data_IF_295876487475
#
_entry.id   IF_295876487475
#
_cell.length_a   1.000
_cell.length_b   1.000
_cell.length_c   1.000
_cell.angle_alpha   90.00
_cell.angle_beta   90.00
_cell.angle_gamma   90.00
#
_symmetry.space_group_name_H-M   'P 1'
#
loop_
_entity.id
_entity.type
_entity.pdbx_description
1 polymer ?
#
# COMPACT_ATOMS: atom_id res chain seq x y z
N UNK A 1 -27.02 34.55 4.58
CA UNK A 1 -26.96 34.48 2.95
C UNK A 1 -28.03 33.57 2.64
N UNK A 2 -28.98 33.87 1.42
CA UNK A 2 -29.72 32.74 1.68
C UNK A 2 -29.37 32.20 -0.01
N UNK A 3 -28.27 31.24 0.05
CA UNK A 3 -27.88 30.46 -0.65
C UNK A 3 -29.16 29.70 -2.02
N UNK A 4 -28.84 28.99 -2.84
CA UNK A 4 -29.30 28.51 -4.03
C UNK A 4 -30.00 26.92 -2.95
N UNK A 5 -31.28 26.80 -2.69
CA UNK A 5 -31.89 25.61 -2.36
C UNK A 5 -31.66 24.42 -2.79
N UNK A 6 -31.08 23.55 -1.89
CA UNK A 6 -30.37 22.08 -2.71
C UNK A 6 -31.15 21.65 -3.77
N UNK A 7 -31.01 21.14 -4.89
CA UNK A 7 -31.36 20.67 -6.02
C UNK A 7 -31.89 19.21 -5.49
N UNK A 8 -31.91 18.60 -4.72
CA UNK A 8 -31.65 16.90 -4.07
C UNK A 8 -32.25 16.90 -2.98
N UNK A 9 -33.72 16.49 -3.04
CA UNK A 9 -34.49 16.32 -1.36
C UNK A 9 -33.41 15.43 -0.84
N UNK A 10 -34.20 14.85 0.64
CA UNK A 10 -33.26 13.71 1.05
C UNK A 10 -33.49 12.04 0.77
N UNK A 11 -34.73 12.05 0.13
CA UNK A 11 -34.63 10.88 -0.82
C UNK A 11 -34.11 10.36 -1.70
N UNK A 12 -33.70 11.33 -2.35
CA UNK A 12 -32.99 11.35 -3.82
C UNK A 12 -31.43 11.21 -3.33
N UNK A 13 -31.01 11.82 -2.39
CA UNK A 13 -29.64 11.66 -2.06
C UNK A 13 -29.58 9.88 -0.75
N UNK A 14 -30.29 9.69 -0.50
CA UNK A 14 -30.43 8.27 0.11
C UNK A 14 -30.51 7.35 -1.11
N UNK A 15 -31.42 7.85 -2.08
CA UNK A 15 -31.26 6.74 -3.29
C UNK A 15 -30.17 6.90 -4.23
N UNK A 16 -29.12 7.99 -4.49
CA UNK A 16 -27.90 7.56 -4.92
C UNK A 16 -26.84 7.15 -3.93
N UNK A 17 -27.01 7.66 -2.92
CA UNK A 17 -26.18 6.26 -1.39
C UNK A 17 -26.27 5.19 -1.74
N UNK A 18 -27.79 4.68 -1.30
CA UNK A 18 -28.26 3.21 -1.81
C UNK A 18 -27.52 2.45 -3.00
N UNK A 19 -28.12 3.50 -4.68
CA UNK A 19 -27.26 2.61 -5.63
C UNK A 19 -25.78 2.53 -5.64
N UNK A 20 -25.24 3.64 -5.33
CA UNK A 20 -23.42 3.67 -5.26
C UNK A 20 -23.27 2.29 -4.46
N UNK A 21 -23.83 2.27 -2.78
CA UNK A 21 -23.20 0.77 -2.20
C UNK A 21 -23.80 -0.36 -2.79
N UNK A 22 -24.66 -0.85 -3.27
CA UNK A 22 -25.93 -1.86 -3.41
C UNK A 22 -25.51 -2.33 -4.55
N UNK A 23 -25.69 -1.28 -5.88
CA UNK A 23 -25.80 -1.66 -7.41
C UNK A 23 -24.25 -1.39 -7.99
N UNK A 24 -24.05 -1.89 -9.31
CA UNK A 24 -22.83 -1.67 -10.10
C UNK A 24 -23.81 -1.80 -11.44
N UNK A 25 -23.48 -0.45 -12.75
CA UNK A 25 -23.17 0.36 -13.81
C UNK A 25 -23.39 -1.96 -14.25
N UNK A 26 -24.05 -1.61 -15.64
CA UNK A 26 -23.68 -2.07 -16.70
C UNK A 26 -22.17 -2.21 -17.05
N UNK A 27 -22.01 -3.51 -17.35
CA UNK A 27 -20.35 -3.66 -17.99
C UNK A 27 -19.58 -3.21 -17.04
N UNK A 28 -19.55 -2.34 -15.93
CA UNK A 28 -18.31 -2.15 -15.01
C UNK A 28 -18.11 -2.41 -13.62
N UNK A 29 -16.87 -2.35 -13.21
CA UNK A 29 -17.39 -2.52 -11.76
C UNK A 29 -17.60 -1.88 -10.77
N UNK A 30 -17.50 -0.17 -10.98
CA UNK A 30 -17.90 0.82 -10.07
C UNK A 30 -18.87 1.66 -10.80
N UNK A 31 -19.23 2.33 -9.84
CA UNK A 31 -20.00 3.76 -10.37
C UNK A 31 -19.06 4.93 -10.64
N UNK A 32 -19.01 5.45 -11.92
CA UNK A 32 -18.80 6.96 -11.81
C UNK A 32 -20.04 7.94 -11.33
N UNK A 33 -19.16 8.94 -11.10
CA UNK A 33 -20.20 10.14 -11.37
C UNK A 33 -21.06 10.43 -12.74
N UNK A 34 -20.80 10.31 -13.48
CA UNK A 34 -21.54 10.17 -14.95
C UNK A 34 -22.53 9.64 -14.79
N UNK A 35 -21.93 8.19 -14.92
CA UNK A 35 -23.06 6.99 -15.02
C UNK A 35 -23.89 7.16 -13.68
N UNK A 36 -23.96 6.91 -12.80
CA UNK A 36 -24.77 6.81 -11.69
C UNK A 36 -25.44 8.58 -12.14
N UNK A 37 -25.41 9.54 -12.30
CA UNK A 37 -26.05 10.91 -12.45
C UNK A 37 -27.15 10.84 -13.71
N UNK A 38 -26.89 10.14 -14.40
CA UNK A 38 -27.46 9.57 -16.15
C UNK A 38 -28.97 8.98 -15.25
N UNK A 39 -28.08 7.65 -14.86
CA UNK A 39 -28.92 6.79 -13.88
C UNK A 39 -30.46 7.28 -12.73
N UNK A 40 -29.27 8.32 -12.41
CA UNK A 40 -30.57 8.73 -11.17
C UNK A 40 -31.20 10.13 -11.93
N UNK A 41 -31.22 10.48 -12.64
CA UNK A 41 -31.51 11.95 -13.73
C UNK A 41 -30.67 13.13 -12.52
N UNK A 42 -29.52 13.02 -12.61
CA UNK A 42 -28.83 14.09 -11.96
C UNK A 42 -27.84 15.28 -12.21
N UNK A 43 -27.22 15.85 -11.82
CA UNK A 43 -25.87 16.48 -12.62
C UNK A 43 -24.63 15.67 -11.95
N UNK A 44 -23.31 15.27 -12.74
CA UNK A 44 -22.12 14.97 -12.32
C UNK A 44 -21.89 15.62 -10.78
N UNK A 45 -21.66 16.77 -10.75
CA UNK A 45 -20.89 17.85 -9.66
C UNK A 45 -22.58 17.45 -8.33
N UNK A 46 -23.13 17.41 -8.72
CA UNK A 46 -24.02 17.04 -7.41
C UNK A 46 -23.66 15.20 -6.94
N UNK A 47 -23.83 14.26 -7.67
CA UNK A 47 -22.96 13.29 -7.14
C UNK A 47 -21.97 13.03 -6.59
N UNK A 48 -20.98 13.73 -7.00
CA UNK A 48 -19.91 14.02 -6.56
C UNK A 48 -19.65 14.91 -5.43
N UNK A 49 -20.41 15.71 -4.73
CA UNK A 49 -20.94 16.66 -4.02
C UNK A 49 -21.57 15.43 -2.73
N UNK A 50 -22.25 14.94 -2.94
CA UNK A 50 -23.00 13.62 -2.59
C UNK A 50 -22.02 13.00 -2.04
N UNK A 51 -21.39 11.85 -2.72
CA UNK A 51 -20.09 11.55 -2.36
C UNK A 51 -19.11 11.75 -1.31
N UNK A 52 -18.77 12.84 -1.63
CA UNK A 52 -17.70 13.78 -0.68
C UNK A 52 -18.15 13.15 0.66
N UNK A 53 -19.53 14.63 0.64
CA UNK A 53 -20.12 14.72 2.06
C UNK A 53 -20.45 13.18 2.84
N UNK A 54 -21.06 12.21 2.40
CA UNK A 54 -21.12 10.63 2.49
C UNK A 54 -19.48 9.75 2.51
N UNK A 55 -18.26 10.64 2.26
CA UNK A 55 -17.19 10.04 2.59
C UNK A 55 -16.82 8.83 1.46
N UNK A 56 -17.85 8.46 0.33
CA UNK A 56 -18.20 7.47 -0.04
C UNK A 56 -16.81 7.67 -2.06
N UNK A 57 -15.99 6.61 -1.91
CA UNK A 57 -14.98 6.81 -2.45
C UNK A 57 -15.09 5.66 -3.84
N UNK A 58 -16.00 5.22 -4.70
CA UNK A 58 -16.10 3.94 -5.24
C UNK A 58 -14.83 3.67 -6.02
N UNK A 59 -13.85 4.63 -6.48
CA UNK A 59 -13.28 3.91 -7.43
C UNK A 59 -11.61 3.58 -6.01
N UNK A 60 -11.80 3.19 -4.84
CA UNK A 60 -10.63 2.89 -4.25
C UNK A 60 -11.41 1.63 -3.52
N UNK A 61 -10.59 0.74 -4.13
CA UNK A 61 -11.32 -0.49 -3.62
C UNK A 61 -9.52 -1.07 -2.81
N UNK A 62 -9.90 -1.65 -1.32
CA UNK A 62 -9.12 -2.31 -0.57
C UNK A 62 -8.93 -3.75 -0.87
N UNK A 63 -8.14 -4.66 -1.66
CA UNK A 63 -7.88 -5.92 -1.32
C UNK A 63 -7.83 -6.77 -0.13
N UNK A 64 -8.25 -7.72 0.14
CA UNK A 64 -7.96 -8.28 1.15
C UNK A 64 -8.13 -9.78 0.61
N UNK A 65 -7.41 -10.84 1.42
CA UNK A 65 -7.50 -11.98 1.69
C UNK A 65 -7.26 -12.81 2.80
N UNK A 66 -8.52 -13.39 2.66
CA UNK A 66 -9.11 -14.39 3.87
C UNK A 66 -7.79 -15.34 3.90
N UNK A 67 -7.78 -15.77 5.43
CA UNK A 67 -6.85 -16.61 5.77
C UNK A 67 -7.56 -18.06 5.62
N UNK A 68 -7.01 -19.18 5.11
CA UNK A 68 -7.37 -20.49 5.34
C UNK A 68 -7.37 -21.07 6.43
N UNK A 69 -6.04 -20.90 7.00
CA UNK A 69 -5.06 -21.23 8.47
C UNK A 69 -6.48 -21.36 9.89
N UNK A 70 -6.88 -22.36 9.96
CA UNK A 70 -7.58 -22.55 10.88
C UNK A 70 -7.08 -21.87 12.38
N UNK A 71 -5.76 -21.53 12.54
CA UNK A 71 -5.23 -21.04 13.45
C UNK A 71 -5.09 -19.51 13.17
N UNK A 72 -5.19 -19.06 12.33
CA UNK A 72 -5.13 -17.76 12.26
C UNK A 72 -5.44 -16.92 12.68
N UNK A 73 -6.53 -16.88 13.85
CA UNK A 73 -6.54 -15.46 14.93
C UNK A 73 -5.76 -16.10 16.07
N UNK A 74 -5.24 -17.35 16.36
CA UNK A 74 -4.27 -17.74 17.52
C UNK A 74 -2.48 -16.69 17.05
N UNK A 75 -2.48 -16.67 15.58
CA UNK A 75 -1.28 -16.69 15.50
C UNK A 75 -1.47 -14.94 14.73
N UNK A 76 -2.06 -14.45 14.39
CA UNK A 76 -2.46 -13.04 14.47
C UNK A 76 -2.39 -12.22 15.96
N UNK A 77 -2.91 -13.18 16.69
CA UNK A 77 -2.72 -12.32 18.39
C UNK A 77 -1.22 -12.59 18.66
N UNK A 78 -0.78 -13.61 18.69
CA UNK A 78 0.79 -14.15 19.03
C UNK A 78 1.70 -12.48 18.24
N UNK A 79 1.38 -12.49 17.06
CA UNK A 79 2.05 -11.55 16.05
C UNK A 79 1.54 -9.38 16.55
N UNK A 80 0.75 -9.68 16.72
CA UNK A 80 0.41 -8.48 16.91
C UNK A 80 0.36 -8.18 18.85
N UNK A 81 0.74 -8.98 19.41
CA UNK A 81 1.19 -9.10 20.75
C UNK A 81 2.89 -8.55 20.89
N UNK A 82 3.47 -9.06 19.69
CA UNK A 82 4.50 -8.69 19.86
C UNK A 82 5.08 -7.44 19.46
N UNK A 83 4.02 -6.87 19.07
CA UNK A 83 4.12 -5.02 18.29
C UNK A 83 3.86 -4.49 19.41
N UNK A 84 2.43 -4.75 20.37
CA UNK A 84 2.27 -3.81 21.32
C UNK A 84 2.86 -4.12 22.69
N UNK A 85 3.78 -5.31 22.91
CA UNK A 85 4.10 -5.69 24.35
C UNK A 85 5.30 -6.55 24.24
N UNK A 86 6.22 -5.76 22.94
CA UNK A 86 7.38 -6.56 23.06
C UNK A 86 8.11 -6.90 24.54
N UNK A 87 8.77 -7.94 23.76
CA UNK A 87 9.95 -8.85 25.47
C UNK A 87 10.77 -7.62 25.79
N UNK A 88 11.04 -7.48 27.51
CA UNK A 88 11.67 -6.62 27.49
C UNK A 88 13.51 -7.19 27.50
N UNK A 89 13.91 -8.06 26.91
CA UNK A 89 15.08 -8.04 26.59
C UNK A 89 15.20 -8.74 25.06
N UNK A 90 14.65 -8.33 24.36
CA UNK A 90 13.98 -8.56 22.62
C UNK A 90 14.01 -7.02 21.88
N UNK A 91 14.08 -7.04 20.51
CA UNK A 91 14.09 -6.45 19.11
C UNK A 91 13.01 -7.11 18.65
N UNK A 92 12.08 -6.60 18.33
CA UNK A 92 11.26 -6.84 16.85
C UNK A 92 11.34 -6.25 15.90
N UNK A 93 11.53 -7.10 15.07
CA UNK A 93 11.73 -6.75 13.44
C UNK A 93 10.94 -7.16 12.75
N UNK A 94 10.52 -6.03 11.55
CA UNK A 94 9.54 -6.57 10.66
C UNK A 94 10.97 -5.99 9.08
N UNK A 95 10.75 -7.54 8.88
CA UNK A 95 12.22 -7.95 7.57
C UNK A 95 10.98 -7.66 6.35
N UNK A 96 10.98 -7.19 5.50
CA UNK A 96 10.82 -7.49 3.84
C UNK A 96 12.02 -6.93 2.97
N UNK A 97 11.20 -7.67 1.83
CA UNK A 97 12.52 -7.38 0.68
C UNK A 97 11.89 -6.56 -0.62
N UNK A 98 12.24 -5.87 -1.20
CA UNK A 98 11.80 -4.97 -2.21
C UNK A 98 12.90 -5.25 -3.54
N UNK A 99 12.47 -6.29 -4.32
CA UNK A 99 12.65 -6.83 -5.92
C UNK A 99 13.00 -6.26 -6.66
N UNK A 100 13.45 -6.47 -7.49
CA UNK A 100 13.92 -5.89 -9.17
C UNK A 100 13.68 -4.69 -9.01
N UNK A 101 14.49 -3.84 -8.07
CA UNK A 101 14.50 -2.45 -8.41
C UNK A 101 15.59 -2.26 -9.29
N UNK A 102 14.72 -1.33 -10.09
CA UNK A 102 16.01 -1.38 -11.46
C UNK A 102 16.04 0.20 -11.34
N UNK A 103 17.99 0.06 -11.91
CA UNK A 103 18.73 1.27 -12.43
C UNK A 103 18.56 1.77 -13.83
N UNK A 104 17.80 3.12 -13.52
CA UNK A 104 17.52 3.69 -14.95
C UNK A 104 18.18 4.71 -15.02
N UNK A 105 19.06 5.00 -16.23
CA UNK A 105 19.45 5.78 -16.74
C UNK A 105 18.84 7.31 -17.47
N UNK A 106 18.26 7.78 -17.39
CA UNK A 106 17.55 8.94 -18.49
C UNK A 106 18.67 9.24 -19.62
N UNK A 107 18.11 9.28 -21.05
CA UNK A 107 19.31 9.35 -22.44
C UNK A 107 19.45 10.60 -22.61
N UNK A 108 17.89 11.72 -22.23
CA UNK A 108 17.65 12.96 -22.33
C UNK A 108 17.72 13.51 -21.08
N UNK A 109 18.14 15.01 -20.89
CA UNK A 109 17.75 15.61 -19.86
C UNK A 109 16.15 16.09 -20.15
N UNK A 110 15.51 16.27 -18.87
CA UNK A 110 14.30 16.81 -18.64
C UNK A 110 13.85 18.09 -19.32
N UNK A 111 12.79 18.82 -20.03
CA UNK A 111 12.25 20.06 -19.86
C UNK A 111 12.00 20.66 -18.53
N UNK A 112 12.69 21.59 -18.13
CA UNK A 112 12.00 22.09 -17.15
C UNK A 112 10.71 22.25 -16.20
N UNK A 113 10.38 22.92 -15.47
CA UNK A 113 8.66 23.37 -14.98
C UNK A 113 8.99 24.78 -15.38
N UNK A 114 7.42 25.21 -16.15
CA UNK A 114 7.71 26.94 -16.36
C UNK A 114 5.82 27.45 -15.90
N UNK A 115 5.66 28.57 -15.58
CA UNK A 115 4.59 28.95 -15.25
C UNK A 115 3.32 28.09 -16.14
N UNK A 116 2.17 27.22 -15.68
CA UNK A 116 1.33 27.04 -16.33
C UNK A 116 1.75 25.86 -17.22
N UNK A 117 2.92 24.71 -16.86
CA UNK A 117 3.59 23.70 -17.46
C UNK A 117 4.42 22.96 -16.65
N UNK A 118 3.87 21.67 -16.02
CA UNK A 118 4.51 20.65 -15.64
C UNK A 118 6.05 20.87 -15.87
N UNK A 119 7.32 20.38 -15.31
CA UNK A 119 8.12 19.30 -15.82
C UNK A 119 8.08 18.39 -16.46
N UNK A 120 8.55 18.35 -17.89
CA UNK A 120 8.71 16.89 -18.38
C UNK A 120 9.70 16.05 -18.59
N UNK A 121 9.51 15.20 -18.96
CA UNK A 121 11.35 14.07 -18.79
C UNK A 121 10.81 12.82 -20.43
N UNK A 122 11.54 12.14 -20.70
CA UNK A 122 11.30 11.72 -21.92
C UNK A 122 11.21 10.47 -20.96
N UNK A 123 10.57 9.33 -22.20
CA UNK A 123 10.21 7.62 -21.38
C UNK A 123 11.08 7.15 -21.98
N UNK A 124 12.27 7.46 -22.62
CA UNK A 124 13.36 6.63 -23.02
C UNK A 124 14.74 6.17 -21.48
N UNK A 125 15.10 5.23 -21.58
CA UNK A 125 16.06 5.47 -20.40
C UNK A 125 16.97 4.23 -21.01
N UNK A 126 18.06 4.25 -20.40
CA UNK A 126 18.76 2.96 -20.27
C UNK A 126 18.74 2.23 -19.29
N UNK A 127 18.63 0.60 -18.98
CA UNK A 127 18.86 -0.03 -18.03
C UNK A 127 20.29 -0.40 -17.56
N UNK A 128 20.25 -0.34 -16.28
CA UNK A 128 21.89 -0.74 -15.61
C UNK A 128 21.63 -1.75 -14.97
N UNK A 129 20.75 -2.88 -15.10
CA UNK A 129 20.61 -3.76 -14.16
C UNK A 129 19.24 -3.64 -13.06
N UNK A 130 19.32 -4.79 -12.31
CA UNK A 130 18.21 -4.92 -11.18
C UNK A 130 19.24 -4.97 -9.77
N UNK A 131 18.75 -4.37 -8.40
CA UNK A 131 19.23 -4.63 -7.19
C UNK A 131 17.63 -5.18 -6.29
N UNK A 132 18.33 -5.91 -5.22
CA UNK A 132 17.11 -6.57 -4.38
C UNK A 132 17.51 -5.91 -2.94
N UNK A 133 16.77 -5.24 -2.57
CA UNK A 133 16.90 -4.53 -1.18
C UNK A 133 16.40 -5.51 -0.32
N UNK A 134 16.81 -6.11 0.64
CA UNK A 134 16.40 -6.57 1.87
C UNK A 134 16.46 -5.07 3.47
N UNK A 135 15.60 -5.27 4.08
CA UNK A 135 15.18 -4.12 5.11
C UNK A 135 14.78 -4.85 6.31
N UNK A 136 15.32 -4.75 7.31
CA UNK A 136 14.25 -4.41 8.51
C UNK A 136 14.06 -3.52 9.69
N UNK A 137 13.44 -3.31 9.71
CA UNK A 137 12.61 -2.11 10.23
C UNK A 137 12.29 -2.38 11.96
N UNK A 138 13.20 -1.66 12.68
CA UNK A 138 12.86 -1.62 14.58
C UNK A 138 11.98 -0.96 14.69
N UNK A 139 10.64 -1.59 14.97
CA UNK A 139 9.54 -0.64 15.30
C UNK A 139 9.32 -0.02 16.64
N UNK A 140 10.38 -0.43 17.50
CA UNK A 140 10.19 0.53 18.24
C UNK A 140 11.21 2.18 18.55
N UNK A 141 11.98 1.97 17.55
CA UNK A 141 13.13 3.07 17.42
C UNK A 141 13.31 3.28 15.88
N UNK A 142 11.94 2.71 15.77
CA UNK A 142 11.62 3.42 14.08
C UNK A 142 12.82 3.03 13.20
N UNK A 143 14.39 2.38 13.19
CA UNK A 143 15.26 2.34 12.30
C UNK A 143 14.92 1.22 11.71
N UNK A 144 15.76 1.39 10.87
CA UNK A 144 15.85 0.77 9.52
C UNK A 144 17.71 0.10 9.43
N UNK A 145 17.17 -0.87 9.33
CA UNK A 145 18.68 -1.97 8.81
C UNK A 145 18.33 -2.50 7.06
N UNK A 146 19.14 -1.80 6.42
CA UNK A 146 19.15 -2.36 5.21
C UNK A 146 20.05 -2.67 4.66
N UNK A 147 20.46 -4.01 3.05
CA UNK A 147 21.28 -4.34 2.62
C UNK A 147 20.46 -4.13 0.90
N UNK A 148 21.22 -4.01 -0.12
CA UNK A 148 20.77 -4.34 -1.79
C UNK A 148 22.33 -5.37 -1.57
N UNK A 149 21.49 -5.88 -2.59
CA UNK A 149 22.39 -7.13 -3.29
C UNK A 149 21.66 -7.90 -4.63
N UNK A 150 22.46 -8.11 -5.64
CA UNK A 150 22.22 -8.06 -6.68
C UNK A 150 21.22 -9.30 -7.64
N UNK A 151 21.11 -10.34 -6.23
CA UNK A 151 19.88 -11.07 -6.13
C UNK A 151 19.20 -12.06 -5.71
N UNK A 152 17.91 -11.87 -5.05
CA UNK A 152 17.16 -12.20 -4.41
C UNK A 152 16.87 -13.87 -3.96
N UNK A 153 18.12 -14.28 -3.27
CA UNK A 153 17.92 -16.28 -3.23
C UNK A 153 17.82 -16.26 -2.00
N UNK A 154 18.10 -17.32 -1.04
CA UNK A 154 17.81 -17.81 -0.06
C UNK A 154 19.22 -17.63 0.85
N UNK A 155 20.37 -17.82 -0.12
CA UNK A 155 21.67 -16.85 0.11
C UNK A 155 22.11 -15.78 0.56
N UNK A 156 21.44 -14.61 0.12
CA UNK A 156 21.02 -13.43 0.01
C UNK A 156 20.51 -13.25 1.11
N UNK A 157 19.62 -13.83 1.54
CA UNK A 157 18.68 -13.47 2.48
C UNK A 157 19.09 -13.92 4.20
N UNK A 158 19.86 -14.91 4.39
CA UNK A 158 20.60 -15.38 5.35
C UNK A 158 22.11 -14.93 5.18
N UNK A 159 22.88 -14.07 4.40
CA UNK A 159 23.75 -12.77 4.59
C UNK A 159 23.43 -11.72 5.44
N UNK A 160 21.95 -11.29 4.49
CA UNK A 160 21.41 -9.94 5.76
C UNK A 160 20.83 -10.79 7.27
N UNK A 161 20.19 -11.88 7.45
CA UNK A 161 20.43 -12.47 8.78
C UNK A 161 21.14 -12.57 9.81
N UNK A 162 22.81 -12.51 9.35
CA UNK A 162 23.90 -12.74 10.24
C UNK A 162 24.12 -11.07 9.63
N UNK A 163 24.24 -10.32 8.81
CA UNK A 163 24.42 -9.01 9.25
C UNK A 163 23.29 -8.30 10.47
N UNK A 164 22.23 -8.96 10.61
CA UNK A 164 21.34 -8.28 11.23
C UNK A 164 21.64 -9.00 12.96
N UNK A 165 22.08 -9.91 13.30
CA UNK A 165 23.18 -10.87 13.92
C UNK A 165 24.30 -9.83 14.69
N UNK A 166 24.66 -9.64 13.73
CA UNK A 166 25.89 -8.89 13.95
C UNK A 166 25.70 -7.06 14.37
N UNK A 167 24.64 -6.85 13.82
CA UNK A 167 24.28 -4.99 14.11
C UNK A 167 23.55 -5.22 15.30
N UNK A 168 23.56 -5.86 16.36
CA UNK A 168 22.35 -6.02 17.70
C UNK A 168 23.36 -6.64 18.19
N UNK A 169 23.68 -6.52 19.67
CA UNK A 169 24.28 -6.79 20.52
C UNK A 169 23.78 -8.21 20.73
N UNK A 170 24.73 -9.43 20.80
CA UNK A 170 23.93 -10.72 21.02
C UNK A 170 23.48 -10.70 22.65
N UNK A 171 23.28 -10.03 23.49
CA UNK A 171 22.98 -10.34 24.39
C UNK A 171 21.06 -9.92 24.41
N UNK A 172 20.65 -9.73 23.29
CA UNK A 172 18.97 -8.88 22.99
C UNK A 172 18.87 -10.19 21.87
N UNK A 173 17.74 -10.25 22.30
CA UNK A 173 17.16 -11.93 21.72
C UNK A 173 16.23 -10.90 20.20
N UNK A 174 16.22 -11.78 18.81
CA UNK A 174 15.80 -11.00 17.91
C UNK A 174 14.62 -11.90 17.35
N UNK A 175 13.00 -10.77 17.34
CA UNK A 175 12.52 -11.45 16.55
C UNK A 175 11.84 -11.25 15.60
N UNK A 176 12.03 -11.74 14.86
CA UNK A 176 12.18 -11.27 13.31
C UNK A 176 10.01 -12.05 12.79
N UNK A 177 9.82 -10.96 12.23
CA UNK A 177 8.25 -10.75 11.74
C UNK A 177 8.35 -11.15 9.95
N UNK A 178 8.43 -11.92 9.64
CA UNK A 178 8.33 -12.44 8.09
C UNK A 178 7.32 -12.70 7.52
N UNK A 179 6.78 -12.61 5.91
CA UNK A 179 5.95 -12.97 4.98
C UNK A 179 6.35 -14.30 4.96
N UNK A 180 5.60 -15.37 4.55
CA UNK A 180 5.45 -16.65 3.58
C UNK A 180 6.18 -17.09 2.58
N UNK A 181 7.16 -16.10 2.23
CA UNK A 181 8.21 -16.08 0.83
C UNK A 181 8.81 -17.72 0.77
N UNK A 182 9.26 -18.10 -0.47
CA UNK A 182 9.58 -19.01 -0.51
C UNK A 182 11.47 -19.14 -0.25
N UNK A 183 11.92 -17.69 -0.35
CA UNK A 183 13.42 -17.48 0.15
C UNK A 183 13.82 -17.87 1.67
N UNK A 184 12.78 -17.67 2.66
CA UNK A 184 12.55 -17.82 3.63
C UNK A 184 12.38 -19.24 3.83
N UNK A 185 12.12 -20.33 3.75
CA UNK A 185 11.67 -21.53 3.73
C UNK A 185 12.90 -22.69 3.06
N UNK A 186 14.00 -22.31 3.07
CA UNK A 186 14.95 -23.15 2.50
C UNK A 186 15.39 -24.23 3.44
N UNK A 187 15.75 -25.38 3.31
CA UNK A 187 16.95 -26.19 4.52
C UNK A 187 17.60 -26.10 4.25
#
# INVERSE_FOLDING_TARGET
GRGRKPSYGQRKIAAIVSATLTTKPKGMTQWSCRQLAEAQGGSKSTVHNIWQSHQLQPHRDKTFKLSRDARFLEKLTDVVGLYLNPPQQALVLCVDEKTQIQALDRTQPGLPMKKGRCGTMTHDYKRNGTTTLFAALDILQGRVVGQCYERHRHQEFLRFLRRLDHEFPGEIGLHLVLDNYGTHKHP
#
